data_IF_931522023071
#
_entry.id   IF_931522023071
#
_cell.length_a   1.000
_cell.length_b   1.000
_cell.length_c   1.000
_cell.angle_alpha   90.00
_cell.angle_beta   90.00
_cell.angle_gamma   90.00
#
_symmetry.space_group_name_H-M   'P 1'
#
loop_
_entity.id
_entity.type
_entity.pdbx_description
1 polymer ?
#
# COMPACT_ATOMS: atom_id res chain seq x y z
N UNK A 1 -41.01 -44.43 52.37
CA UNK A 1 -39.50 -44.31 52.23
C UNK A 1 -38.61 -44.41 51.07
N UNK A 2 -39.39 -44.36 49.67
CA UNK A 2 -38.59 -44.51 48.39
C UNK A 2 -38.86 -43.73 47.51
N UNK A 3 -39.02 -41.81 47.34
CA UNK A 3 -39.04 -40.99 46.87
C UNK A 3 -37.60 -40.49 46.11
N UNK A 4 -36.69 -40.98 46.65
CA UNK A 4 -35.59 -39.65 46.41
C UNK A 4 -34.54 -40.70 45.67
N UNK A 5 -34.96 -41.56 45.23
CA UNK A 5 -33.27 -42.02 44.18
C UNK A 5 -33.38 -41.58 42.53
N UNK A 6 -34.50 -40.88 42.27
CA UNK A 6 -35.00 -40.58 40.88
C UNK A 6 -34.05 -39.27 40.62
N UNK A 7 -34.61 -37.94 41.93
CA UNK A 7 -34.42 -36.95 41.59
C UNK A 7 -32.58 -36.14 41.43
N UNK A 8 -31.95 -36.76 41.66
CA UNK A 8 -30.62 -36.96 41.27
C UNK A 8 -29.95 -37.53 40.62
N UNK A 9 -30.18 -38.34 39.39
CA UNK A 9 -29.98 -38.58 38.31
C UNK A 9 -30.87 -37.61 37.23
N UNK A 10 -31.89 -36.81 37.42
CA UNK A 10 -32.42 -35.88 36.82
C UNK A 10 -31.92 -34.54 37.19
N UNK A 11 -31.51 -34.25 38.20
CA UNK A 11 -30.91 -32.72 38.41
C UNK A 11 -29.44 -33.06 37.82
N UNK A 12 -28.86 -34.25 38.06
CA UNK A 12 -27.07 -34.34 37.19
C UNK A 12 -27.85 -34.23 35.51
N UNK A 13 -28.49 -34.93 34.81
CA UNK A 13 -28.92 -34.37 33.40
C UNK A 13 -28.95 -33.34 32.98
N UNK A 14 -29.68 -32.11 34.05
CA UNK A 14 -30.41 -31.00 33.99
C UNK A 14 -29.06 -30.07 33.62
N UNK A 15 -28.08 -30.24 34.32
CA UNK A 15 -27.12 -29.42 35.17
C UNK A 15 -26.28 -29.57 33.89
N UNK A 16 -25.93 -31.05 33.20
CA UNK A 16 -25.24 -31.58 32.06
C UNK A 16 -25.78 -31.09 30.77
N UNK A 17 -27.10 -31.12 30.43
CA UNK A 17 -27.61 -30.60 29.43
C UNK A 17 -27.32 -28.29 29.64
N UNK A 18 -27.02 -27.69 30.94
CA UNK A 18 -27.48 -26.37 31.00
C UNK A 18 -25.73 -26.31 30.39
N UNK A 19 -24.86 -26.89 31.17
CA UNK A 19 -23.36 -26.76 30.90
C UNK A 19 -22.91 -26.84 29.34
N UNK A 20 -23.96 -27.62 28.89
CA UNK A 20 -23.65 -28.17 27.08
C UNK A 20 -23.99 -26.78 26.34
N UNK A 21 -25.33 -26.49 26.87
CA UNK A 21 -26.04 -25.10 25.99
C UNK A 21 -25.14 -23.67 26.24
N UNK A 22 -24.50 -23.71 27.45
CA UNK A 22 -23.65 -22.36 27.80
C UNK A 22 -22.52 -23.06 27.31
N UNK A 23 -21.83 -23.67 26.96
CA UNK A 23 -20.71 -24.16 26.09
C UNK A 23 -20.75 -23.76 24.70
N UNK A 24 -22.05 -24.32 23.87
CA UNK A 24 -22.36 -24.16 22.55
C UNK A 24 -23.27 -22.86 22.19
N UNK A 25 -23.35 -21.60 23.16
CA UNK A 25 -23.73 -20.52 23.05
C UNK A 25 -22.29 -20.06 23.25
N UNK A 26 -21.46 -20.16 23.90
CA UNK A 26 -20.38 -19.18 23.97
C UNK A 26 -19.72 -19.23 22.58
N UNK A 27 -19.42 -20.64 21.80
CA UNK A 27 -18.63 -21.37 21.26
C UNK A 27 -19.26 -20.14 19.82
N UNK A 28 -20.83 -20.58 19.57
CA UNK A 28 -21.13 -19.58 18.96
C UNK A 28 -21.12 -18.32 18.67
N UNK A 29 -21.13 -17.46 19.81
CA UNK A 29 -20.51 -16.07 20.16
C UNK A 29 -19.46 -15.96 19.53
N UNK A 30 -18.44 -16.50 19.98
CA UNK A 30 -17.08 -16.50 19.74
C UNK A 30 -16.45 -16.80 18.60
N UNK A 31 -17.25 -17.38 17.91
CA UNK A 31 -17.61 -17.78 16.43
C UNK A 31 -17.98 -16.42 15.38
N UNK A 32 -19.14 -16.08 15.81
CA UNK A 32 -19.81 -14.90 15.43
C UNK A 32 -19.25 -13.99 15.30
N UNK A 33 -18.71 -13.05 16.60
CA UNK A 33 -17.59 -11.91 16.77
C UNK A 33 -16.18 -12.32 16.17
N UNK A 34 -15.58 -13.53 15.53
CA UNK A 34 -14.74 -13.48 15.05
C UNK A 34 -14.84 -13.09 13.49
N UNK A 35 -16.11 -13.74 13.05
CA UNK A 35 -16.74 -13.34 11.68
C UNK A 35 -16.66 -12.25 11.67
N UNK A 36 -17.40 -11.23 12.26
CA UNK A 36 -17.98 -9.86 11.94
C UNK A 36 -16.55 -8.94 12.00
N UNK A 37 -15.58 -9.50 13.23
CA UNK A 37 -14.40 -8.77 13.13
C UNK A 37 -13.36 -8.89 11.47
N UNK A 38 -13.61 -10.53 10.99
CA UNK A 38 -13.21 -10.31 10.24
C UNK A 38 -13.61 -9.54 8.79
N UNK A 39 -15.04 -9.46 8.86
CA UNK A 39 -16.14 -8.33 8.04
C UNK A 39 -15.86 -7.16 7.52
N UNK A 40 -15.71 -6.66 9.10
CA UNK A 40 -15.68 -5.05 9.68
C UNK A 40 -13.98 -4.57 8.90
N UNK A 41 -12.95 -5.56 8.78
CA UNK A 41 -11.73 -5.60 8.32
C UNK A 41 -11.73 -5.36 7.30
N UNK A 42 -12.39 -6.15 6.35
CA UNK A 42 -12.99 -6.44 4.80
C UNK A 42 -13.32 -5.23 4.28
N UNK A 43 -14.36 -4.54 5.23
CA UNK A 43 -15.27 -3.65 4.68
C UNK A 43 -14.51 -2.43 4.69
N UNK A 44 -13.53 -2.50 5.91
CA UNK A 44 -13.00 -1.37 5.53
C UNK A 44 -11.42 -1.02 4.75
N UNK A 45 -11.17 -2.00 4.31
CA UNK A 45 -9.72 -2.52 3.24
C UNK A 45 -10.70 -2.14 1.81
N UNK A 46 -12.13 -2.40 1.70
CA UNK A 46 -13.03 -2.26 0.40
C UNK A 46 -12.97 -0.50 0.10
N UNK A 47 -12.69 0.34 0.62
CA UNK A 47 -12.35 1.98 0.92
C UNK A 47 -11.23 2.60 1.37
N UNK A 48 -9.65 1.94 1.30
CA UNK A 48 -8.40 2.47 1.85
C UNK A 48 -8.19 3.69 1.68
N UNK A 49 -8.75 4.90 1.00
CA UNK A 49 -8.40 5.70 0.98
C UNK A 49 -9.66 6.77 0.25
N UNK A 50 -9.69 7.99 0.79
CA UNK A 50 -10.55 8.75 0.87
C UNK A 50 -10.32 9.67 -0.84
N UNK A 51 -11.25 9.75 -1.62
CA UNK A 51 -11.25 10.14 -3.20
C UNK A 51 -12.24 11.54 -2.71
N UNK A 52 -11.37 12.60 -2.94
CA UNK A 52 -11.63 14.22 -3.02
C UNK A 52 -11.93 14.71 -4.32
N UNK A 53 -11.22 14.13 -5.60
CA UNK A 53 -11.57 14.37 -6.83
C UNK A 53 -11.61 13.19 -7.55
N UNK A 54 -13.05 12.99 -8.26
CA UNK A 54 -12.92 11.82 -9.26
C UNK A 54 -11.87 12.07 -10.43
N UNK A 55 -11.13 10.79 -10.59
CA UNK A 55 -10.05 10.73 -11.43
C UNK A 55 -10.79 9.44 -12.52
N UNK A 56 -10.52 10.18 -14.10
CA UNK A 56 -10.82 9.42 -15.07
C UNK A 56 -9.67 9.23 -15.67
N UNK A 57 -10.16 8.04 -16.89
CA UNK A 57 -8.57 7.40 -17.22
C UNK A 57 -8.14 8.79 -18.14
N UNK A 58 -8.46 9.93 -18.54
CA UNK A 58 -8.00 10.87 -19.20
C UNK A 58 -7.65 11.59 -18.69
N UNK A 59 -7.15 11.47 -16.83
CA UNK A 59 -6.54 12.19 -16.17
C UNK A 59 -5.37 12.34 -16.33
N UNK A 60 -4.82 13.20 -17.05
CA UNK A 60 -3.02 13.72 -17.33
C UNK A 60 -2.01 14.09 -15.97
N UNK A 61 -3.09 15.23 -15.51
CA UNK A 61 -2.11 16.01 -14.54
C UNK A 61 -1.45 15.36 -13.29
N UNK A 62 -0.54 15.46 -13.13
CA UNK A 62 -0.55 15.09 -11.27
C UNK A 62 -1.02 15.68 -10.55
N UNK A 63 -1.04 16.87 -10.32
CA UNK A 63 -1.54 17.68 -9.51
C UNK A 63 -3.02 17.38 -9.08
N UNK A 64 -3.91 16.74 -9.93
CA UNK A 64 -5.29 16.21 -9.58
C UNK A 64 -4.89 15.12 -9.18
N UNK A 65 -4.65 14.51 -9.27
CA UNK A 65 -3.95 13.02 -8.44
C UNK A 65 -3.62 12.91 -6.82
N UNK A 66 -2.77 14.14 -6.98
CA UNK A 66 -1.80 14.89 -5.59
C UNK A 66 -2.66 14.95 -4.47
N UNK A 67 -4.29 15.40 -5.26
CA UNK A 67 -5.49 15.69 -4.33
C UNK A 67 -5.66 14.77 -3.50
N UNK A 68 -5.53 13.27 -3.97
CA UNK A 68 -6.50 12.50 -3.67
C UNK A 68 -5.14 11.51 -2.67
N UNK A 69 -3.89 11.38 -3.11
CA UNK A 69 -2.59 10.69 -2.83
C UNK A 69 -1.51 11.86 -2.97
N UNK A 70 -1.80 12.65 -1.96
CA UNK A 70 -0.77 13.76 -0.71
C UNK A 70 0.51 13.59 -0.73
N UNK A 71 0.72 12.30 0.08
CA UNK A 71 1.88 11.34 0.61
C UNK A 71 2.67 11.19 -0.65
N UNK A 72 2.20 10.44 -1.69
CA UNK A 72 2.48 9.48 -3.17
C UNK A 72 3.39 11.15 -3.88
N UNK A 73 2.17 12.16 -4.31
CA UNK A 73 2.71 13.31 -4.79
C UNK A 73 3.64 13.72 -4.51
N UNK A 74 4.28 14.33 -2.45
CA UNK A 74 4.76 14.76 -2.05
C UNK A 74 6.25 13.79 -2.31
N UNK A 75 6.15 13.04 -2.39
CA UNK A 75 7.72 11.93 -2.82
C UNK A 75 7.72 12.09 -4.12
N UNK A 76 7.31 12.04 -5.34
CA UNK A 76 6.70 12.22 -6.57
C UNK A 76 7.63 13.83 -6.75
N UNK A 77 7.36 14.74 -6.07
CA UNK A 77 8.06 15.69 -6.24
C UNK A 77 9.22 16.19 -5.92
N UNK A 78 10.35 14.77 -5.12
CA UNK A 78 11.30 15.19 -4.40
C UNK A 78 12.26 14.22 -5.59
N UNK A 79 11.84 13.74 -6.49
CA UNK A 79 12.56 12.95 -7.73
C UNK A 79 13.38 14.09 -8.10
N UNK A 80 12.85 15.40 -8.44
CA UNK A 80 12.88 16.34 -9.31
C UNK A 80 14.80 16.72 -8.49
N UNK A 81 15.30 16.66 -7.49
CA UNK A 81 16.27 16.56 -6.42
C UNK A 81 16.98 15.76 -7.34
N UNK A 82 18.20 16.43 -7.57
CA UNK A 82 19.18 15.85 -8.43
C UNK A 82 20.38 15.59 -7.42
N UNK A 83 20.69 14.32 -6.94
CA UNK A 83 21.77 13.58 -6.22
C UNK A 83 22.72 12.88 -6.92
N UNK A 84 24.56 13.83 -6.85
CA UNK A 84 25.27 12.62 -7.21
C UNK A 84 25.56 11.59 -6.31
N UNK A 85 26.22 10.36 -6.38
CA UNK A 85 26.88 9.57 -5.84
C UNK A 85 28.06 8.92 -6.37
N UNK A 86 28.43 7.85 -5.63
CA UNK A 86 29.94 7.25 -6.23
C UNK A 86 29.72 6.92 -7.51
N UNK A 87 29.11 6.17 -7.48
CA UNK A 87 28.79 5.50 -8.97
C UNK A 87 27.44 5.66 -10.00
N UNK A 88 26.74 6.99 -9.25
CA UNK A 88 26.01 6.89 -10.07
C UNK A 88 24.87 8.06 -9.24
N UNK A 89 23.72 8.13 -9.58
CA UNK A 89 22.74 8.87 -9.40
C UNK A 89 21.91 9.71 -9.99
N UNK A 90 21.32 10.83 -9.67
CA UNK A 90 20.49 11.63 -10.77
C UNK A 90 21.34 12.59 -11.53
N UNK A 91 22.35 12.37 -12.30
CA UNK A 91 23.35 12.89 -13.32
C UNK A 91 23.59 14.02 -13.28
N UNK A 92 23.11 15.11 -12.92
CA UNK A 92 22.87 16.61 -12.58
C UNK A 92 24.75 16.89 -12.94
N UNK A 93 24.92 17.77 -14.04
CA UNK A 93 25.99 18.52 -14.01
C UNK A 93 25.70 20.04 -14.12
N UNK A 94 25.88 20.76 -13.37
CA UNK A 94 25.92 22.72 -13.53
C UNK A 94 26.33 22.99 -14.30
N UNK A 95 25.42 23.64 -15.27
CA UNK A 95 25.80 24.15 -16.64
C UNK A 95 25.38 25.76 -16.14
N UNK A 96 26.33 26.50 -17.22
CA UNK A 96 25.51 28.07 -17.66
C UNK A 96 24.45 27.32 -18.50
N UNK A 97 23.62 27.83 -18.54
CA UNK A 97 22.21 28.32 -19.52
C UNK A 97 22.86 28.93 -20.89
N UNK A 98 22.78 28.49 -21.96
CA UNK A 98 22.76 28.99 -23.25
C UNK A 98 21.71 29.24 -23.81
N UNK A 99 21.39 30.12 -25.10
CA UNK A 99 20.06 30.51 -25.70
C UNK A 99 19.59 29.34 -26.25
N UNK A 100 20.38 28.59 -26.31
CA UNK A 100 19.60 27.27 -27.51
C UNK A 100 19.12 26.38 -26.43
N UNK A 101 19.27 26.17 -24.86
CA UNK A 101 19.02 25.25 -24.09
C UNK A 101 18.86 26.05 -22.12
N UNK A 102 17.99 26.66 -22.00
CA UNK A 102 18.15 27.02 -21.05
C UNK A 102 18.20 26.50 -19.49
N UNK A 103 18.64 25.39 -19.53
CA UNK A 103 18.57 24.17 -18.44
C UNK A 103 20.02 24.87 -17.64
N UNK A 104 19.84 25.01 -16.56
CA UNK A 104 21.26 25.20 -15.59
C UNK A 104 21.52 23.91 -14.93
N UNK A 105 20.94 22.83 -15.25
CA UNK A 105 21.47 21.44 -14.56
C UNK A 105 21.07 20.54 -16.16
N UNK A 106 21.74 19.64 -16.63
CA UNK A 106 22.05 18.46 -17.24
C UNK A 106 22.80 17.31 -17.11
N UNK A 107 22.12 15.96 -17.59
CA UNK A 107 22.47 14.62 -17.37
C UNK A 107 24.14 14.87 -18.51
N UNK A 108 25.09 14.19 -17.57
CA UNK A 108 26.52 13.40 -17.66
C UNK A 108 26.05 12.62 -19.27
N UNK A 109 26.53 13.67 -20.48
CA UNK A 109 27.12 12.97 -21.66
C UNK A 109 27.94 11.92 -21.55
N UNK A 110 27.17 10.48 -21.34
CA UNK A 110 28.35 9.19 -21.04
C UNK A 110 28.94 8.66 -22.42
N UNK A 111 28.89 9.54 -23.93
CA UNK A 111 29.83 9.69 -24.61
C UNK A 111 31.17 10.17 -24.91
N UNK A 112 31.08 11.37 -24.12
CA UNK A 112 32.15 11.93 -23.59
C UNK A 112 32.77 11.45 -23.02
N UNK A 113 32.47 10.72 -21.83
CA UNK A 113 33.19 10.13 -20.97
C UNK A 113 33.86 8.99 -21.53
N UNK A 114 33.13 7.43 -22.24
CA UNK A 114 33.60 6.98 -22.98
C UNK A 114 33.78 7.00 -24.71
N UNK A 115 34.63 7.26 -24.95
CA UNK A 115 34.53 7.59 -26.80
C UNK A 115 34.27 6.64 -27.37
N UNK A 116 34.81 5.07 -26.61
CA UNK A 116 34.41 3.79 -27.07
C UNK A 116 32.75 3.97 -27.25
N UNK A 117 32.22 4.45 -26.46
CA UNK A 117 30.94 4.29 -27.06
C UNK A 117 30.02 4.93 -28.51
N UNK A 118 31.03 6.43 -28.56
CA UNK A 118 30.83 6.78 -30.25
C UNK A 118 31.25 6.04 -31.67
N UNK A 119 32.21 4.99 -31.64
CA UNK A 119 32.41 4.12 -31.87
C UNK A 119 31.20 3.15 -32.24
N UNK A 120 30.52 2.34 -31.51
CA UNK A 120 29.92 1.34 -31.01
C UNK A 120 28.40 1.25 -31.44
N UNK A 121 28.08 2.75 -31.30
CA UNK A 121 26.86 3.12 -32.07
C UNK A 121 26.59 4.13 -32.85
N UNK A 122 27.71 3.98 -33.81
CA UNK A 122 28.30 4.80 -34.73
C UNK A 122 27.13 4.42 -35.84
N UNK A 123 25.57 5.43 -36.36
CA UNK A 123 24.85 5.28 -36.81
C UNK A 123 23.60 4.84 -36.41
N UNK A 124 23.41 5.06 -35.09
CA UNK A 124 22.16 5.13 -33.90
C UNK A 124 21.95 6.16 -32.95
N UNK A 125 20.58 6.88 -32.85
CA UNK A 125 20.88 7.53 -32.05
C UNK A 125 20.21 6.89 -31.00
N UNK A 126 21.81 7.48 -29.95
CA UNK A 126 22.16 7.01 -28.09
C UNK A 126 22.88 8.13 -27.75
#
# INVERSE_FOLDING_TARGET
MLRRCSEDGRRGSIKLVAIVAIVAALATFAATALLVNIFEHKQEARNPFFRVVDLTDETEDPAIWGKNFPQQFDAYKRTVDMIRTRFGGSEAMPRTPTSADPRSVVSQSRLEEDPRLVTMWAGYAF
#
